data_IF_575554776596
#
_entry.id   IF_575554776596
#
_cell.length_a   1.000
_cell.length_b   1.000
_cell.length_c   1.000
_cell.angle_alpha   90.00
_cell.angle_beta   90.00
_cell.angle_gamma   90.00
#
_symmetry.space_group_name_H-M   'P 1'
#
loop_
_entity.id
_entity.type
_entity.pdbx_description
1 polymer ?
#
# COMPACT_ATOMS: atom_id res chain seq x y z
N UNK A 1 11.49 -2.91 -7.78
CA UNK A 1 11.15 -3.37 -6.20
C UNK A 1 12.41 -4.78 -6.27
N UNK A 2 12.78 -4.57 -5.53
CA UNK A 2 14.43 -5.40 -5.09
C UNK A 2 14.31 -7.07 -4.26
N UNK A 3 12.69 -7.11 -3.99
CA UNK A 3 12.57 -8.09 -3.52
C UNK A 3 11.74 -9.28 -3.86
N UNK A 4 11.99 -10.35 -3.50
CA UNK A 4 10.05 -11.51 -3.70
C UNK A 4 8.84 -11.18 -3.06
N UNK A 5 8.18 -10.90 -3.72
CA UNK A 5 7.05 -10.58 -3.20
C UNK A 5 6.07 -11.75 -2.62
N UNK A 6 5.53 -12.37 -1.58
CA UNK A 6 5.22 -13.45 -1.55
C UNK A 6 3.34 -13.28 -1.12
N UNK A 7 2.70 -13.65 -2.24
CA UNK A 7 1.33 -12.98 -1.53
C UNK A 7 0.59 -14.22 -1.80
N UNK A 8 0.77 -15.12 -1.62
CA UNK A 8 -0.18 -16.54 -1.80
C UNK A 8 -0.99 -16.74 -0.17
N UNK A 9 0.17 -15.86 1.12
CA UNK A 9 -0.28 -16.33 1.92
C UNK A 9 -1.15 -15.32 2.88
N UNK A 10 -2.56 -15.33 3.60
CA UNK A 10 -3.17 -14.55 4.45
C UNK A 10 -3.48 -15.05 5.83
N UNK A 11 -3.33 -13.86 6.52
CA UNK A 11 -3.75 -14.36 8.04
C UNK A 11 -5.39 -14.18 8.42
N UNK A 12 -6.02 -14.93 8.69
CA UNK A 12 -6.93 -14.49 9.60
C UNK A 12 -7.37 -13.65 10.61
N UNK A 13 -6.36 -13.28 11.32
CA UNK A 13 -5.91 -13.03 12.83
C UNK A 13 -6.31 -11.72 12.86
N UNK A 14 -7.29 -10.60 12.31
CA UNK A 14 -7.36 -9.52 11.64
C UNK A 14 -8.90 -8.73 12.25
N UNK A 15 -8.74 -7.86 12.11
CA UNK A 15 -9.81 -6.78 12.35
C UNK A 15 -10.23 -5.70 11.19
N UNK A 16 -11.53 -6.25 10.51
CA UNK A 16 -12.08 -5.79 9.48
C UNK A 16 -11.47 -4.37 9.19
N UNK A 17 -11.67 -3.21 8.26
CA UNK A 17 -11.52 -1.71 8.80
C UNK A 17 -12.53 -1.34 9.04
N UNK A 18 -13.84 -1.81 8.95
CA UNK A 18 -15.12 -1.37 9.09
C UNK A 18 -15.77 -1.88 10.31
N UNK A 19 -15.17 -3.05 11.16
CA UNK A 19 -15.36 -3.20 12.53
C UNK A 19 -14.31 -2.63 13.30
N UNK A 20 -13.25 -2.14 12.82
CA UNK A 20 -12.02 -1.43 13.69
C UNK A 20 -12.81 -0.81 15.15
N UNK A 21 -13.53 0.31 14.74
CA UNK A 21 -14.12 0.97 15.40
C UNK A 21 -15.64 0.81 16.64
N UNK A 22 -15.60 -0.49 16.19
CA UNK A 22 -16.54 -1.77 17.47
C UNK A 22 -15.52 -2.43 17.90
N UNK A 23 -14.58 -3.23 17.77
CA UNK A 23 -13.76 -3.70 18.48
C UNK A 23 -12.69 -2.87 18.94
N UNK A 24 -12.45 -1.99 18.74
CA UNK A 24 -10.98 -1.56 19.31
C UNK A 24 -11.62 0.15 19.85
N UNK A 25 -13.25 0.66 19.78
CA UNK A 25 -13.09 1.78 20.21
C UNK A 25 -12.82 2.97 19.19
N UNK A 26 -12.24 2.92 18.15
CA UNK A 26 -11.85 3.85 17.41
C UNK A 26 -11.50 3.59 15.88
N UNK A 27 -11.59 4.28 15.24
CA UNK A 27 -11.59 4.17 13.53
C UNK A 27 -10.15 3.29 13.46
N UNK A 28 -10.28 2.87 12.09
CA UNK A 28 -8.88 2.58 11.44
C UNK A 28 -8.45 4.01 10.54
N UNK A 29 -7.36 4.33 11.42
CA UNK A 29 -6.57 5.72 10.81
C UNK A 29 -5.09 5.07 11.11
N UNK A 30 -4.06 4.77 9.69
CA UNK A 30 -2.99 4.99 9.62
C UNK A 30 -2.13 5.49 10.14
N UNK A 31 -1.36 5.94 11.43
CA UNK A 31 -0.41 7.25 12.12
C UNK A 31 0.56 6.88 12.05
N UNK A 32 1.33 5.21 11.74
CA UNK A 32 2.53 4.98 12.39
C UNK A 32 2.96 3.72 11.52
N UNK A 33 3.94 3.33 11.54
CA UNK A 33 4.41 1.87 11.31
C UNK A 33 5.08 1.52 12.26
N UNK A 34 4.90 0.34 12.94
CA UNK A 34 5.22 -0.55 13.91
C UNK A 34 6.22 -1.12 13.74
N UNK A 35 7.44 -1.12 14.43
CA UNK A 35 8.58 -2.19 14.00
C UNK A 35 8.58 -3.20 15.07
N UNK A 36 8.42 -4.27 14.96
CA UNK A 36 8.88 -5.47 15.33
C UNK A 36 9.57 -6.50 14.67
N UNK A 37 10.09 -7.55 15.99
CA UNK A 37 10.60 -8.67 15.16
C UNK A 37 10.30 -10.00 15.27
N UNK A 38 10.38 -10.95 14.55
CA UNK A 38 9.77 -12.65 14.92
C UNK A 38 10.60 -13.35 16.06
N UNK A 39 10.86 -12.95 16.87
CA UNK A 39 11.06 -14.00 18.09
C UNK A 39 12.86 -14.03 18.05
N UNK A 40 13.47 -15.03 17.60
CA UNK A 40 14.70 -15.93 17.86
C UNK A 40 15.42 -15.75 16.77
N UNK A 41 16.55 -15.13 16.54
CA UNK A 41 17.31 -15.89 15.78
C UNK A 41 17.42 -17.27 15.09
N UNK A 42 17.75 -17.28 13.53
CA UNK A 42 17.77 -18.80 13.01
C UNK A 42 15.95 -19.40 12.76
N UNK A 43 14.78 -18.49 13.45
CA UNK A 43 13.77 -18.82 12.21
C UNK A 43 13.61 -18.65 10.72
N UNK A 44 12.97 -19.34 10.55
CA UNK A 44 12.51 -19.55 9.15
C UNK A 44 11.99 -18.78 8.78
N UNK A 45 11.67 -18.06 7.68
CA UNK A 45 10.62 -17.18 6.98
C UNK A 45 9.28 -17.26 7.13
N UNK A 46 9.37 -18.97 5.84
CA UNK A 46 8.07 -19.53 5.81
C UNK A 46 7.02 -19.89 7.28
N UNK A 47 8.54 -20.50 8.30
CA UNK A 47 7.81 -20.76 9.41
C UNK A 47 6.69 -19.75 10.33
N UNK A 48 7.51 -18.63 10.08
CA UNK A 48 7.14 -17.46 10.74
C UNK A 48 5.77 -16.67 10.07
N UNK A 49 5.67 -16.69 8.58
CA UNK A 49 4.25 -16.87 7.70
C UNK A 49 3.35 -17.80 8.16
N UNK A 50 4.23 -18.90 8.35
CA UNK A 50 2.63 -20.15 9.09
C UNK A 50 2.42 -19.83 10.24
N UNK A 51 3.32 -19.72 11.01
CA UNK A 51 2.81 -18.88 12.45
C UNK A 51 1.52 -17.61 12.81
N UNK A 52 2.02 -16.92 11.72
CA UNK A 52 1.05 -15.76 11.51
C UNK A 52 -0.07 -15.77 11.05
N UNK A 53 -0.15 -16.22 10.22
CA UNK A 53 -1.61 -17.21 9.44
C UNK A 53 -2.21 -18.66 9.65
N UNK A 54 -1.62 -19.28 10.64
CA UNK A 54 -2.63 -20.41 11.95
C UNK A 54 -3.83 -19.37 11.54
N UNK A 55 -5.43 -20.60 11.50
CA UNK A 55 -6.35 -20.30 12.07
C UNK A 55 -6.54 -20.87 13.24
N UNK A 56 -7.09 -19.14 13.63
CA UNK A 56 -7.51 -19.25 15.17
C UNK A 56 -6.47 -18.60 16.13
N UNK A 57 -5.63 -17.97 15.45
CA UNK A 57 -4.09 -17.92 16.17
C UNK A 57 -4.99 -16.16 16.93
N UNK A 58 -3.77 -15.84 18.22
CA UNK A 58 -4.60 -14.51 18.59
C UNK A 58 -2.83 -13.63 18.17
N UNK A 59 -2.60 -13.95 17.02
CA UNK A 59 -1.64 -12.45 16.59
C UNK A 59 -1.47 -12.98 15.27
N UNK A 60 -1.40 -11.52 14.29
CA UNK A 60 -0.63 -11.10 13.23
C UNK A 60 0.24 -10.31 12.88
N UNK A 61 0.76 -9.84 11.72
CA UNK A 61 0.95 -8.95 11.35
C UNK A 61 0.60 -8.48 10.51
N UNK A 62 0.76 -6.77 9.34
CA UNK A 62 0.64 -6.86 8.18
C UNK A 62 1.96 -7.36 7.15
N UNK A 63 3.00 -7.29 7.30
CA UNK A 63 4.18 -7.82 6.46
C UNK A 63 5.00 -8.39 7.48
N UNK A 64 5.61 -9.64 7.02
CA UNK A 64 6.68 -10.21 7.20
C UNK A 64 8.19 -10.19 6.43
N UNK A 65 9.44 -9.21 6.93
CA UNK A 65 10.31 -9.15 5.94
C UNK A 65 11.57 -9.69 6.38
N UNK A 66 11.99 -9.95 5.53
CA UNK A 66 13.59 -10.34 5.64
C UNK A 66 14.32 -10.01 4.25
N UNK A 67 15.78 -10.09 4.34
CA UNK A 67 16.91 -9.55 3.44
C UNK A 67 16.35 -10.37 2.06
N UNK A 68 15.30 -9.43 0.69
CA UNK A 68 15.27 -9.97 -0.47
C UNK A 68 13.47 -10.59 -0.48
N UNK A 69 13.19 -10.89 0.76
CA UNK A 69 11.73 -11.54 0.79
C UNK A 69 10.61 -10.57 1.87
N UNK A 70 9.21 -10.26 1.32
CA UNK A 70 8.16 -10.08 1.68
C UNK A 70 7.09 -10.35 1.83
N UNK A 71 6.51 -10.89 2.58
CA UNK A 71 4.98 -11.64 2.94
C UNK A 71 4.28 -10.29 3.11
N UNK A 72 2.96 -9.77 2.36
CA UNK A 72 2.16 -9.09 2.89
C UNK A 72 0.74 -10.19 3.48
N UNK A 73 0.22 -10.36 5.23
CA UNK A 73 -0.59 -11.70 5.37
C UNK A 73 -1.89 -10.58 5.81
N UNK A 74 -1.56 -9.52 6.07
CA UNK A 74 -3.09 -8.74 6.53
C UNK A 74 -2.78 -7.41 5.88
N UNK A 75 -3.81 -6.68 5.01
CA UNK A 75 -3.59 -5.61 4.41
C UNK A 75 -3.61 -4.63 4.94
N UNK A 76 -3.02 -3.71 5.08
CA UNK A 76 -2.40 -2.30 5.38
C UNK A 76 -3.90 -1.78 6.05
N UNK A 77 -4.86 -1.75 5.02
CA UNK A 77 -6.48 -1.15 5.37
C UNK A 77 -7.13 -1.81 6.71
N UNK A 78 -6.63 -3.29 6.74
CA UNK A 78 -7.19 -3.94 7.84
C UNK A 78 -6.61 -3.52 9.62
N UNK A 79 -6.75 -3.92 10.39
CA UNK A 79 -5.84 -3.72 11.98
C UNK A 79 -5.53 -5.43 12.17
N UNK A 80 -4.41 -5.84 11.49
CA UNK A 80 -3.38 -6.74 11.94
C UNK A 80 -3.19 -6.80 13.64
N UNK A 81 -3.65 -7.81 14.12
CA UNK A 81 -3.03 -7.86 15.74
C UNK A 81 -1.49 -8.04 15.86
N UNK A 82 -1.47 -7.38 15.75
CA UNK A 82 0.26 -7.02 16.33
C UNK A 82 0.71 -6.33 17.38
N UNK A 83 0.52 -5.41 18.45
CA UNK A 83 0.98 -4.53 18.65
C UNK A 83 0.33 -4.72 20.55
N UNK A 84 -0.40 -5.88 20.53
CA UNK A 84 -0.90 -6.10 21.75
C UNK A 84 -1.77 -4.84 22.47
N UNK A 85 -2.22 -3.83 22.00
CA UNK A 85 -2.71 -2.77 22.00
C UNK A 85 -4.18 -1.95 20.99
N UNK A 86 -5.34 -2.07 21.72
CA UNK A 86 -6.44 -1.48 20.56
C UNK A 86 -5.90 -0.45 20.01
N UNK A 87 -5.24 0.65 20.43
CA UNK A 87 -4.79 2.05 20.28
C UNK A 87 -3.58 1.48 19.08
N UNK A 88 -2.89 0.88 19.33
CA UNK A 88 -1.78 0.31 18.05
C UNK A 88 -2.07 -0.33 16.97
N UNK A 89 -3.27 -1.31 17.57
CA UNK A 89 -3.68 -2.26 16.23
C UNK A 89 -4.71 -1.56 15.00
N UNK A 90 -5.71 -0.18 15.61
CA UNK A 90 -5.95 0.42 15.10
C UNK A 90 -5.33 1.69 14.46
N UNK A 91 -4.23 2.00 14.68
CA UNK A 91 -3.74 3.13 13.86
C UNK A 91 -1.58 3.04 13.51
N UNK A 92 -1.67 1.82 13.51
CA UNK A 92 -0.58 1.55 12.68
C UNK A 92 -0.42 0.47 11.81
N UNK A 93 0.90 0.22 11.30
CA UNK A 93 1.15 -1.00 10.24
C UNK A 93 2.57 -1.92 10.97
N UNK A 94 2.15 -2.55 11.61
CA UNK A 94 2.98 -3.70 12.04
C UNK A 94 3.73 -4.23 11.20
N UNK A 95 5.22 -4.35 10.86
CA UNK A 95 6.35 -4.91 10.37
C UNK A 95 6.78 -5.95 11.30
N UNK A 96 6.99 -7.34 11.15
CA UNK A 96 7.65 -8.30 12.03
C UNK A 96 9.04 -8.63 10.65
N UNK A 97 9.87 -8.14 11.36
CA UNK A 97 11.51 -7.94 10.95
C UNK A 97 11.91 -8.98 11.25
N UNK A 98 12.97 -9.88 10.06
CA UNK A 98 14.28 -10.60 10.80
C UNK A 98 15.01 -10.40 12.07
N UNK A 99 15.10 -10.93 13.07
CA UNK A 99 15.98 -10.13 14.23
C UNK A 99 17.37 -10.36 14.13
N UNK A 100 17.95 -10.73 12.98
CA UNK A 100 19.13 -11.08 12.42
C UNK A 100 19.80 -9.04 12.72
N UNK A 101 18.55 -8.51 11.86
CA UNK A 101 18.93 -7.19 11.45
C UNK A 101 20.22 -7.44 10.78
N UNK A 102 20.24 -7.69 9.56
CA UNK A 102 21.51 -8.00 8.73
C UNK A 102 21.17 -6.31 7.88
N UNK A 103 21.72 -5.86 6.80
CA UNK A 103 21.81 -4.50 5.93
C UNK A 103 21.10 -5.03 4.59
N UNK A 104 20.94 -6.20 4.58
CA UNK A 104 19.96 -6.68 3.58
C UNK A 104 18.59 -6.83 3.96
N UNK A 105 18.02 -7.29 5.61
CA UNK A 105 17.21 -7.10 6.31
C UNK A 105 16.51 -5.43 6.17
N UNK A 106 17.84 -4.36 6.75
CA UNK A 106 17.68 -3.17 6.28
C UNK A 106 16.87 -2.34 5.24
N UNK A 107 17.90 -3.01 4.45
CA UNK A 107 17.33 -2.37 2.73
C UNK A 107 16.01 -2.97 2.26
N UNK A 108 15.44 -4.42 2.81
CA UNK A 108 14.10 -4.65 2.33
C UNK A 108 13.27 -4.42 2.87
N UNK A 109 13.44 -3.74 4.42
CA UNK A 109 12.37 -2.91 5.38
C UNK A 109 12.37 -1.84 4.92
N UNK A 110 13.54 -1.33 4.47
CA UNK A 110 13.51 0.23 3.84
C UNK A 110 12.59 0.85 3.02
N UNK A 111 12.94 -0.55 2.26
CA UNK A 111 11.86 -0.51 0.32
C UNK A 111 10.35 -0.16 0.91
N UNK A 112 9.81 -1.16 1.56
CA UNK A 112 8.51 -1.85 2.37
C UNK A 112 8.05 -0.26 2.94
N UNK A 113 9.04 0.67 3.64
CA UNK A 113 8.51 1.37 4.57
C UNK A 113 8.41 2.29 3.70
N UNK A 114 8.95 2.93 2.59
CA UNK A 114 9.32 4.05 1.12
C UNK A 114 7.72 3.66 0.70
N UNK A 115 7.67 2.29 0.04
CA UNK A 115 6.40 2.05 -0.40
C UNK A 115 5.29 2.66 0.49
N UNK A 116 5.06 1.89 1.65
CA UNK A 116 3.76 2.52 2.67
C UNK A 116 3.85 3.99 3.06
N UNK A 117 4.81 4.87 3.06
CA UNK A 117 4.76 6.06 3.15
C UNK A 117 4.80 6.73 1.65
N UNK A 118 4.88 6.16 0.52
CA UNK A 118 4.17 6.95 -1.01
C UNK A 118 2.31 6.72 -0.75
N UNK A 119 2.17 5.55 -0.14
CA UNK A 119 0.60 5.61 0.13
C UNK A 119 -0.01 6.47 1.27
N UNK A 120 0.49 6.12 1.95
CA UNK A 120 0.10 6.62 3.81
C UNK A 120 0.59 7.91 4.17
N UNK A 121 1.74 8.76 3.56
CA UNK A 121 1.97 9.86 3.83
C UNK A 121 3.51 9.70 4.92
N UNK A 122 3.81 10.58 5.06
CA UNK A 122 5.13 10.38 5.83
C UNK A 122 5.02 9.48 7.35
N UNK A 123 4.94 8.53 7.39
CA UNK A 123 4.21 7.53 8.77
C UNK A 123 5.72 7.64 9.38
N UNK A 124 5.63 8.13 10.76
CA UNK A 124 6.77 7.66 11.67
C UNK A 124 6.71 6.12 11.93
N UNK A 125 8.07 5.74 12.42
CA UNK A 125 8.81 4.22 13.18
C UNK A 125 8.51 4.26 14.26
N UNK A 126 7.70 3.41 15.01
CA UNK A 126 7.61 3.18 16.26
C UNK A 126 8.34 2.06 17.04
N UNK A 127 8.64 1.84 17.75
CA UNK A 127 8.57 0.58 18.32
C UNK A 127 7.72 -0.23 19.35
N UNK A 128 8.02 -1.92 18.74
CA UNK A 128 6.63 -2.02 19.61
C UNK A 128 6.38 -1.52 20.77
N UNK A 129 7.43 -1.92 21.95
CA UNK A 129 7.34 -1.07 23.08
C UNK A 129 6.80 0.36 23.41
N UNK A 130 6.35 1.01 22.26
CA UNK A 130 5.42 2.16 22.47
C UNK A 130 3.89 1.97 22.95
N UNK A 131 3.90 0.76 23.00
CA UNK A 131 2.23 0.19 23.07
C UNK A 131 2.21 -0.71 24.26
N UNK A 132 3.06 -1.56 24.10
CA UNK A 132 2.99 -2.42 25.45
C UNK A 132 4.43 -2.84 25.70
N UNK A 133 4.59 -3.28 27.15
CA UNK A 133 6.06 -3.48 27.95
C UNK A 133 6.26 -4.56 26.92
N UNK A 134 7.73 -4.81 26.62
CA UNK A 134 8.45 -5.71 25.51
C UNK A 134 9.74 -5.16 25.56
N UNK A 135 10.61 -6.27 25.20
CA UNK A 135 12.22 -5.92 24.40
C UNK A 135 11.93 -5.61 22.84
N UNK A 136 10.69 -5.97 22.02
CA UNK A 136 10.88 -5.76 20.83
C UNK A 136 10.84 -4.41 20.26
N UNK A 137 11.66 -3.78 19.20
CA UNK A 137 12.08 -5.00 18.34
C UNK A 137 13.29 -5.15 18.28
N UNK A 138 13.81 -5.72 20.05
CA UNK A 138 15.31 -5.82 19.92
C UNK A 138 16.42 -4.89 19.66
N UNK A 139 17.39 -5.44 18.59
CA UNK A 139 18.33 -4.95 18.28
C UNK A 139 17.92 -3.96 16.83
N UNK A 140 16.59 -3.63 16.42
CA UNK A 140 16.52 -2.87 15.76
C UNK A 140 16.52 -1.17 15.81
N UNK A 141 17.45 -0.46 15.27
CA UNK A 141 18.30 0.87 15.06
C UNK A 141 16.84 1.61 13.98
N UNK A 142 15.52 2.12 14.93
CA UNK A 142 14.95 2.58 13.61
C UNK A 142 15.46 4.00 13.80
N UNK A 143 16.50 4.56 13.99
CA UNK A 143 17.19 5.98 13.16
C UNK A 143 18.06 5.21 11.95
N UNK A 144 18.44 3.84 12.39
CA UNK A 144 19.33 3.76 10.79
C UNK A 144 18.34 3.39 9.85
N UNK A 145 17.06 2.62 10.38
CA UNK A 145 16.30 2.14 9.42
C UNK A 145 14.99 3.40 8.38
N UNK A 146 14.89 4.41 9.65
CA UNK A 146 14.17 5.40 9.35
C UNK A 146 15.38 6.42 8.39
N UNK A 147 16.37 6.65 8.43
CA UNK A 147 17.73 6.97 7.55
C UNK A 147 17.88 5.95 5.95
N UNK A 148 18.15 4.57 6.47
CA UNK A 148 17.93 4.21 4.94
C UNK A 148 16.36 4.29 4.33
N UNK A 149 15.67 4.37 4.85
CA UNK A 149 14.10 4.76 4.02
C UNK A 149 14.25 5.75 3.58
N UNK A 150 14.82 6.80 3.83
CA UNK A 150 14.83 8.29 3.29
C UNK A 150 15.61 8.42 2.37
N UNK A 151 16.74 7.56 2.46
CA UNK A 151 18.01 7.73 1.59
C UNK A 151 17.50 6.94 0.07
N UNK A 152 17.04 8.76 -0.82
CA UNK A 152 16.99 7.87 -2.41
C UNK A 152 18.36 7.03 -2.19
N UNK A 153 17.75 5.52 -2.98
CA UNK A 153 18.59 4.94 -3.04
C UNK A 153 19.83 4.91 -4.08
N UNK A 154 21.27 5.09 -3.63
CA UNK A 154 22.66 4.54 -4.39
C UNK A 154 22.46 3.78 -3.70
N UNK A 155 22.45 2.38 -4.19
CA UNK A 155 23.07 1.07 -3.89
C UNK A 155 23.49 0.61 -5.05
N UNK A 156 25.13 0.35 -5.11
CA UNK A 156 25.94 -0.75 -6.43
C UNK A 156 26.61 0.10 -6.64
N UNK A 157 28.29 0.14 -6.37
CA UNK A 157 29.20 0.92 -6.63
C UNK A 157 29.12 -0.16 -8.08
N UNK A 158 29.18 0.56 -9.50
CA UNK A 158 29.85 -0.15 -10.53
C UNK A 158 30.03 1.25 -11.63
N UNK A 159 31.50 1.17 -11.76
CA UNK A 159 31.82 2.42 -11.75
C UNK A 159 31.13 2.82 -13.72
N UNK A 160 30.79 4.15 -13.90
CA UNK A 160 29.98 4.76 -14.90
C UNK A 160 30.91 4.94 -15.88
N UNK A 161 30.43 4.22 -17.28
CA UNK A 161 30.88 4.85 -18.26
C UNK A 161 30.65 6.26 -18.73
N UNK A 162 31.75 7.11 -19.38
CA UNK A 162 31.33 8.46 -19.70
C UNK A 162 30.05 8.89 -20.64
N UNK A 163 29.34 9.39 -20.14
CA UNK A 163 28.27 9.96 -21.24
C UNK A 163 28.92 11.06 -21.79
N UNK A 164 28.22 10.90 -23.28
CA UNK A 164 28.44 12.28 -24.67
C UNK A 164 27.95 13.19 -23.60
N UNK A 165 28.40 14.61 -24.54
CA UNK A 165 28.49 15.89 -24.20
C UNK A 165 26.97 16.37 -24.34
N UNK A 166 26.43 16.88 -23.17
CA UNK A 166 25.13 17.14 -22.94
C UNK A 166 24.93 18.75 -23.99
N UNK A 167 23.90 18.90 -24.86
CA UNK A 167 23.43 20.23 -25.27
C UNK A 167 23.40 21.17 -24.17
N UNK A 168 23.63 22.60 -24.38
CA UNK A 168 23.59 23.99 -23.34
C UNK A 168 21.72 23.57 -22.95
N UNK A 169 21.47 23.54 -21.66
CA UNK A 169 20.06 23.86 -21.04
C UNK A 169 18.98 24.75 -21.51
N UNK A 170 18.16 24.38 -22.21
CA UNK A 170 17.25 25.28 -22.62
C UNK A 170 16.19 25.23 -21.22
N UNK A 171 16.09 26.93 -20.81
CA UNK A 171 15.21 27.20 -19.22
C UNK A 171 14.40 26.44 -19.82
N UNK A 172 14.20 25.10 -18.35
CA UNK A 172 12.91 24.79 -18.06
C UNK A 172 11.30 25.99 -18.14
N UNK A 173 10.68 25.30 -18.95
CA UNK A 173 9.07 26.12 -18.68
C UNK A 173 8.65 25.54 -16.92
N UNK A 174 8.36 26.37 -16.11
CA UNK A 174 8.12 25.54 -14.90
C UNK A 174 6.52 24.96 -14.67
N UNK A 175 7.55 23.22 -14.01
CA UNK A 175 6.60 22.32 -15.04
C UNK A 175 4.81 22.67 -13.80
N UNK A 176 4.09 22.09 -14.14
CA UNK A 176 2.55 22.21 -14.20
C UNK A 176 2.30 21.28 -12.78
N UNK A 177 2.25 21.98 -11.57
CA UNK A 177 2.22 21.23 -10.01
C UNK A 177 0.32 20.94 -10.01
N UNK A 178 -0.10 21.64 -10.73
CA UNK A 178 -1.74 21.01 -10.38
C UNK A 178 -2.52 21.00 -11.85
N UNK A 179 -3.12 19.78 -11.76
CA UNK A 179 -4.31 19.55 -12.45
C UNK A 179 -5.36 20.95 -12.96
N UNK A 180 -6.02 20.59 -14.28
CA UNK A 180 -6.79 21.52 -14.70
C UNK A 180 -7.87 22.30 -13.62
N UNK A 181 -7.92 21.43 -12.34
CA UNK A 181 -9.24 22.07 -11.67
C UNK A 181 -8.09 22.36 -10.07
N UNK A 182 -7.21 22.78 -10.43
CA UNK A 182 -6.13 23.41 -9.62
C UNK A 182 -5.74 22.42 -8.20
N UNK A 183 -6.06 21.26 -8.44
CA UNK A 183 -5.64 20.27 -7.39
C UNK A 183 -4.24 19.59 -7.48
N UNK A 184 -3.46 18.73 -6.81
CA UNK A 184 -1.84 19.13 -6.92
C UNK A 184 -2.27 17.68 -7.54
N UNK A 185 -0.81 17.19 -8.95
CA UNK A 185 -1.12 16.71 -9.70
C UNK A 185 -0.81 15.02 -8.34
N UNK A 186 -1.45 13.97 -9.19
CA UNK A 186 -0.80 12.68 -8.65
C UNK A 186 0.36 12.08 -9.17
N UNK A 187 1.18 11.64 -8.53
CA UNK A 187 2.42 10.70 -9.08
C UNK A 187 1.78 9.20 -9.90
N UNK A 188 2.75 9.61 -10.65
CA UNK A 188 2.57 8.05 -11.93
C UNK A 188 3.13 6.84 -11.69
N UNK A 189 2.46 6.46 -10.09
CA UNK A 189 2.91 5.59 -9.71
C UNK A 189 2.61 4.17 -9.53
N UNK A 190 1.25 3.93 -10.19
CA UNK A 190 0.33 3.01 -10.84
C UNK A 190 -0.18 2.05 -9.14
N UNK A 191 -0.34 3.12 -8.12
CA UNK A 191 -0.85 2.62 -6.87
C UNK A 191 -2.39 3.15 -6.84
N UNK A 192 -2.95 2.58 -6.54
CA UNK A 192 -4.90 3.30 -6.04
C UNK A 192 -4.91 3.75 -4.55
N UNK A 193 -3.56 4.67 -4.27
CA UNK A 193 -3.37 4.72 -2.97
C UNK A 193 -4.50 6.12 -2.64
N UNK A 194 -4.49 6.54 -1.74
CA UNK A 194 -5.53 7.51 -0.82
C UNK A 194 -5.40 9.13 -1.67
N UNK A 195 -4.66 9.34 -2.23
CA UNK A 195 -4.33 10.63 -3.12
C UNK A 195 -5.13 10.32 -4.62
N UNK A 196 -4.76 9.43 -4.96
CA UNK A 196 -5.94 8.65 -6.40
C UNK A 196 -7.24 8.15 -5.82
N UNK A 197 -7.39 8.03 -4.92
CA UNK A 197 -8.94 7.77 -4.67
C UNK A 197 -9.57 8.71 -4.07
N UNK A 198 -8.80 9.94 -3.37
CA UNK A 198 -9.76 11.58 -3.55
C UNK A 198 -9.56 11.89 -4.30
N UNK A 199 -8.47 12.22 -5.70
CA UNK A 199 -9.19 12.58 -6.90
C UNK A 199 -10.01 12.29 -7.63
N UNK A 200 -10.13 10.43 -7.77
CA UNK A 200 -11.84 10.13 -7.92
C UNK A 200 -12.77 10.54 -7.71
N UNK A 201 -12.88 10.06 -6.31
CA UNK A 201 -14.22 11.13 -5.32
C UNK A 201 -14.26 12.11 -6.02
N UNK A 202 -13.47 13.22 -5.89
CA UNK A 202 -13.49 14.56 -6.69
C UNK A 202 -14.14 14.53 -8.32
N UNK A 203 -13.84 14.07 -9.00
CA UNK A 203 -14.25 13.99 -10.11
C UNK A 203 -15.51 13.26 -10.38
N UNK A 204 -15.76 12.38 -9.84
CA UNK A 204 -17.08 11.48 -9.61
C UNK A 204 -17.90 12.30 -8.47
N UNK A 205 -17.73 13.53 -7.85
CA UNK A 205 -18.88 13.85 -7.00
C UNK A 205 -19.02 13.16 -5.66
N UNK A 206 -18.59 12.30 -5.14
CA UNK A 206 -18.42 11.11 -4.69
C UNK A 206 -17.92 12.31 -2.73
N UNK A 207 -18.16 11.54 -1.57
CA UNK A 207 -17.77 11.78 -0.02
C UNK A 207 -16.16 11.69 -0.41
N UNK A 208 -15.04 12.97 -0.11
CA UNK A 208 -13.57 12.99 -0.59
C UNK A 208 -13.43 12.75 0.96
N UNK A 209 -12.38 11.16 1.18
CA UNK A 209 -12.10 10.67 2.45
C UNK A 209 -10.92 9.62 2.14
N UNK A 210 -11.02 9.45 0.78
CA UNK A 210 -9.82 8.76 0.32
C UNK A 210 -9.53 7.26 0.59
N UNK A 211 -10.80 6.63 0.78
CA UNK A 211 -11.34 5.85 0.86
C UNK A 211 -12.18 4.72 0.11
N UNK A 212 -12.06 3.55 0.08
CA UNK A 212 -13.18 2.65 -0.85
C UNK A 212 -13.58 1.73 0.25
N UNK A 213 -14.86 1.67 0.42
CA UNK A 213 -15.52 1.14 1.57
C UNK A 213 -15.66 0.19 0.90
N UNK A 214 -15.15 -0.78 1.64
CA UNK A 214 -15.48 -2.49 1.40
C UNK A 214 -16.86 -3.39 1.98
N UNK A 215 -17.61 -2.29 2.13
CA UNK A 215 -18.82 -3.02 2.86
C UNK A 215 -19.92 -3.99 2.03
N UNK A 216 -20.74 -4.83 2.83
CA UNK A 216 -22.06 -5.57 1.80
C UNK A 216 -22.69 -4.66 1.27
N UNK A 217 -22.68 -3.23 1.71
CA UNK A 217 -23.97 -2.22 0.69
C UNK A 217 -22.91 -1.66 -0.48
N UNK A 218 -21.48 -1.74 -0.14
CA UNK A 218 -20.61 -1.45 -1.45
C UNK A 218 -19.92 -0.02 -1.33
N UNK A 219 -19.25 0.39 -2.00
CA UNK A 219 -18.68 2.10 -1.72
C UNK A 219 -19.68 2.78 -2.80
N UNK A 220 -19.47 3.96 -2.45
CA UNK A 220 -20.61 5.15 -3.18
C UNK A 220 -19.83 5.25 -4.39
N UNK A 221 -18.22 5.79 -4.06
CA UNK A 221 -17.09 5.94 -4.98
C UNK A 221 -17.56 4.61 -6.29
N UNK A 222 -17.60 3.24 -6.23
CA UNK A 222 -17.13 2.30 -6.85
C UNK A 222 -18.51 2.01 -7.51
N UNK A 223 -20.00 2.69 -7.03
CA UNK A 223 -21.15 2.69 -7.43
C UNK A 223 -20.94 3.85 -8.46
N UNK A 224 -20.44 5.08 -8.52
CA UNK A 224 -20.51 5.79 -9.59
C UNK A 224 -18.96 6.10 -10.72
N UNK A 225 -18.51 5.29 -10.75
CA UNK A 225 -17.28 4.69 -11.21
C UNK A 225 -18.31 3.82 -12.18
N UNK A 226 -18.91 2.83 -11.26
CA UNK A 226 -19.93 1.83 -12.20
C UNK A 226 -20.69 2.35 -13.49
N UNK A 227 -21.43 3.34 -12.70
CA UNK A 227 -22.11 4.05 -13.74
C UNK A 227 -21.60 5.44 -14.72
N UNK A 228 -20.55 5.76 -14.18
CA UNK A 228 -19.54 6.32 -15.26
C UNK A 228 -19.19 5.62 -15.96
N UNK A 229 -18.86 4.09 -15.92
CA UNK A 229 -18.09 3.58 -16.94
C UNK A 229 -19.30 2.93 -17.95
N UNK A 230 -21.08 2.79 -17.53
CA UNK A 230 -21.90 2.03 -18.46
C UNK A 230 -21.58 3.28 -19.20
N UNK A 231 -21.94 4.53 -18.65
CA UNK A 231 -22.32 6.44 -19.53
C UNK A 231 -21.57 6.44 -20.49
N UNK A 232 -20.38 5.30 -20.46
CA UNK A 232 -19.00 5.70 -21.71
C UNK A 232 -19.32 4.20 -22.48
N UNK A 233 -20.56 3.24 -22.21
CA UNK A 233 -20.87 2.01 -23.39
C UNK A 233 -19.70 0.61 -23.02
N UNK A 234 -19.30 1.03 -21.65
CA UNK A 234 -18.68 -0.23 -21.03
C UNK A 234 -19.70 -1.29 -20.13
N UNK A 235 -19.95 -2.52 -20.26
CA UNK A 235 -20.61 -3.80 -19.89
C UNK A 235 -19.79 -4.12 -19.12
N UNK A 236 -20.30 -4.13 -17.55
CA UNK A 236 -20.14 -4.26 -15.87
C UNK A 236 -20.97 -5.29 -15.46
N UNK A 237 -22.63 -5.39 -15.49
CA UNK A 237 -23.03 -5.83 -15.31
C UNK A 237 -23.91 -5.26 -13.92
N UNK A 238 -24.20 -5.16 -12.93
CA UNK A 238 -24.97 -4.58 -12.00
C UNK A 238 -24.08 -3.46 -11.21
N UNK A 239 -25.22 -2.24 -11.01
CA UNK A 239 -23.61 -1.22 -10.25
C UNK A 239 -24.46 -1.67 -8.55
N UNK A 240 -23.14 -1.98 -8.01
CA UNK A 240 -23.53 -2.50 -6.39
C UNK A 240 -22.81 -2.13 -5.83
N UNK A 241 -21.85 -1.03 -6.22
CA UNK A 241 -20.42 -0.48 -5.44
C UNK A 241 -19.49 -1.36 -4.81
N UNK A 242 -19.38 -2.40 -5.65
CA UNK A 242 -18.19 -3.75 -5.57
C UNK A 242 -17.42 -3.46 -6.26
N UNK A 243 -16.34 -4.15 -6.68
CA UNK A 243 -15.37 -4.89 -7.56
C UNK A 243 -14.26 -3.87 -8.14
N UNK A 244 -13.86 -2.90 -7.37
CA UNK A 244 -12.98 -1.85 -7.63
C UNK A 244 -12.22 -2.06 -6.44
N UNK A 245 -11.16 -3.33 -6.53
CA UNK A 245 -10.57 -3.51 -5.09
C UNK A 245 -8.76 -3.28 -5.02
N UNK A 246 -8.69 -2.04 -4.60
CA UNK A 246 -7.22 -1.41 -4.47
C UNK A 246 -6.51 -2.72 -4.26
N UNK A 247 -5.24 -3.03 -5.22
CA UNK A 247 -4.72 -4.04 -4.89
C UNK A 247 -4.32 -4.62 -3.21
N UNK A 248 -4.65 -5.79 -3.04
CA UNK A 248 -4.62 -6.27 -1.23
C UNK A 248 -3.48 -7.39 -2.15
N UNK A 249 -1.93 -6.43 -1.96
CA UNK A 249 -1.42 -7.61 -1.96
C UNK A 249 -1.28 -8.85 -1.60
N UNK A 250 -0.90 -9.90 -3.48
CA UNK A 250 -0.95 -11.11 -3.62
C UNK A 250 -2.38 -11.87 -3.81
N UNK A 251 -3.69 -10.84 -3.89
CA UNK A 251 -4.81 -11.01 -4.29
C UNK A 251 -4.87 -10.90 -5.29
N UNK A 252 -5.19 -11.23 -6.47
CA UNK A 252 -5.63 -11.07 -8.13
C UNK A 252 -7.45 -11.44 -7.89
N UNK A 253 -7.91 -10.02 -7.54
CA UNK A 253 -9.20 -10.15 -7.60
C UNK A 253 -9.91 -9.88 -8.66
N UNK A 254 -10.02 -10.35 -9.84
CA UNK A 254 -10.55 -10.37 -10.96
C UNK A 254 -11.93 -9.83 -11.43
N UNK A 255 -12.57 -8.81 -11.57
CA UNK A 255 -14.00 -8.17 -11.40
C UNK A 255 -14.40 -7.41 -12.69
N UNK A 256 -15.35 -7.48 -13.09
CA UNK A 256 -15.88 -6.92 -14.53
C UNK A 256 -16.13 -5.78 -14.46
N UNK A 257 -16.19 -5.15 -13.34
CA UNK A 257 -15.49 -3.13 -12.92
C UNK A 257 -14.14 -2.92 -13.51
N UNK A 258 -12.99 -3.61 -12.93
CA UNK A 258 -11.95 -3.50 -13.40
C UNK A 258 -11.62 -3.84 -14.88
N UNK A 259 -12.13 -4.76 -15.21
CA UNK A 259 -12.10 -4.86 -16.71
C UNK A 259 -12.45 -3.94 -17.63
N UNK A 260 -14.04 -3.15 -17.14
CA UNK A 260 -14.51 -2.41 -17.89
C UNK A 260 -13.64 -0.84 -17.62
N UNK A 261 -12.62 -0.73 -16.56
CA UNK A 261 -11.87 0.36 -15.99
C UNK A 261 -10.66 0.46 -17.23
N UNK A 262 -10.23 -1.03 -16.97
CA UNK A 262 -8.73 -1.13 -17.97
C UNK A 262 -9.27 -1.28 -19.14
N UNK A 263 -10.43 -1.26 -19.96
CA UNK A 263 -10.71 -0.91 -21.19
C UNK A 263 -11.09 0.50 -21.69
N UNK A 264 -11.52 1.40 -20.95
CA UNK A 264 -12.06 2.29 -20.76
C UNK A 264 -10.79 3.42 -20.68
N UNK A 265 -9.48 2.73 -19.53
CA UNK A 265 -7.89 3.34 -19.62
C UNK A 265 -7.07 2.78 -20.53
N UNK A 266 -7.32 1.94 -21.35
CA UNK A 266 -7.06 1.78 -23.10
C UNK A 266 -5.68 0.51 -22.92
N UNK A 267 -5.65 0.32 -21.41
CA UNK A 267 -5.25 -1.08 -20.75
C UNK A 267 -5.11 -2.21 -20.83
N UNK A 268 -4.57 -3.35 -20.94
CA UNK A 268 -4.81 -5.04 -21.16
C UNK A 268 -6.04 -5.45 -19.82
N UNK A 269 -7.04 -5.87 -20.40
CA UNK A 269 -8.42 -5.98 -19.34
C UNK A 269 -8.75 -7.50 -18.99
N UNK A 270 -7.31 -7.85 -18.47
CA UNK A 270 -7.62 -9.24 -17.63
C UNK A 270 -8.19 -9.00 -16.44
N UNK A 271 -8.97 -8.24 -15.65
CA UNK A 271 -9.30 -7.46 -14.32
C UNK A 271 -8.69 -7.60 -13.16
N UNK A 272 -7.02 -7.61 -13.58
CA UNK A 272 -6.28 -6.97 -12.46
C UNK A 272 -5.92 -6.00 -12.24
N UNK A 273 -5.67 -5.45 -11.02
CA UNK A 273 -5.22 -4.37 -10.84
C UNK A 273 -4.00 -4.27 -9.99
N UNK A 274 -2.70 -5.13 -10.57
CA UNK A 274 -1.55 -5.42 -9.68
C UNK A 274 -0.56 -4.37 -9.67
N UNK A 275 -0.18 -3.71 -8.43
CA UNK A 275 0.42 -2.83 -8.09
C UNK A 275 1.76 -2.98 -8.29
N UNK A 276 3.02 -2.18 -9.02
CA UNK A 276 2.15 -1.25 -9.74
C UNK A 276 1.29 -1.43 -10.54
N UNK A 277 0.20 -0.64 -11.12
CA UNK A 277 -0.76 -1.21 -11.90
C UNK A 277 -0.81 -0.10 -12.97
N UNK A 278 -0.15 -0.69 -14.70
CA UNK A 278 -0.56 0.20 -15.54
C UNK A 278 -1.79 0.97 -16.15
N UNK A 279 -2.71 0.13 -15.54
CA UNK A 279 -4.22 0.62 -15.68
C UNK A 279 -4.57 2.17 -14.27
N UNK A 280 -3.69 1.78 -13.30
CA UNK A 280 -3.67 2.50 -12.70
C UNK A 280 -2.85 3.75 -12.76
N UNK A 281 -1.65 3.90 -13.40
CA UNK A 281 -0.99 4.83 -13.79
C UNK A 281 -1.90 5.72 -15.47
N UNK A 282 -2.68 4.77 -16.11
CA UNK A 282 -3.36 5.47 -16.89
C UNK A 282 -4.21 6.37 -16.13
N UNK A 283 -5.20 5.38 -15.42
CA UNK A 283 -6.01 6.65 -14.70
C UNK A 283 -5.07 7.90 -13.80
N UNK A 284 -4.33 7.60 -13.18
CA UNK A 284 -3.37 8.74 -12.69
C UNK A 284 -3.61 9.82 -13.80
N UNK A 285 -2.79 9.47 -14.94
CA UNK A 285 -2.37 10.60 -15.89
C UNK A 285 -3.72 11.31 -16.47
N UNK A 286 -4.96 10.16 -16.77
CA UNK A 286 -5.90 11.33 -17.00
C UNK A 286 -6.68 12.18 -15.55
N UNK A 287 -6.77 11.24 -14.58
CA UNK A 287 -6.86 12.29 -13.94
C UNK A 287 -6.37 13.66 -13.65
N UNK A 288 -5.04 13.82 -13.72
CA UNK A 288 -4.12 14.91 -14.02
C UNK A 288 -4.21 15.70 -14.98
N UNK A 289 -4.73 15.34 -16.27
CA UNK A 289 -4.72 15.51 -17.56
C UNK A 289 -6.28 16.56 -17.37
N UNK A 290 -7.30 16.26 -16.09
CA UNK A 290 -8.95 16.18 -16.24
C UNK A 290 -9.19 15.80 -17.19
N UNK A 291 -9.17 14.64 -17.68
CA UNK A 291 -9.86 14.19 -19.07
C UNK A 291 -10.49 12.66 -18.70
N UNK A 292 -10.65 12.36 -17.26
CA UNK A 292 -11.35 11.64 -16.91
C UNK A 292 -12.51 11.25 -17.29
#
# INVERSE_FOLDING_TARGET
>A
VTYESITDRNSGNFTPAGAVKKVFGRPRVIQSITIHHWGVYGQRFAGVVDYLCRAGGSSSAHYVIEGGRVACIVAPGDAAWHSGSSAGNATSIGLELRPEATDGDYATAAEVIRELRAVYGDLPLRKHSSWKATACPGKWDLERLDAVARSTGASGGGTKPAAPPVPAPVKPTPARTTNPAGRPLLDLDGFLGSATISELQHVLGTTVDGIISTGPDGSQLVAELQLYLLSKGYELGKVDGQGLYPNTHGRTIKTRTQVALQRYLGTTPDGALDAPSAAIEALQRRLNAGTF
#
